data_IF_535338479360
#
_entry.id   IF_535338479360
#
_cell.length_a   1.000
_cell.length_b   1.000
_cell.length_c   1.000
_cell.angle_alpha   90.00
_cell.angle_beta   90.00
_cell.angle_gamma   90.00
#
_symmetry.space_group_name_H-M   'P 1'
#
loop_
_entity.id
_entity.type
_entity.pdbx_description
1 polymer ?
#
# COMPACT_ATOMS: atom_id res chain seq x y z
N UNK A 1 -20.71 14.41 7.53
CA UNK A 1 -19.83 15.35 6.34
C UNK A 1 -19.17 13.60 5.48
N UNK A 2 -19.39 13.70 4.57
CA UNK A 2 -18.20 12.93 3.79
C UNK A 2 -16.99 13.37 4.04
N UNK A 3 -15.79 12.26 4.21
CA UNK A 3 -14.49 12.32 4.18
C UNK A 3 -14.19 13.07 3.63
N UNK A 4 -13.05 13.79 2.97
CA UNK A 4 -12.65 14.20 2.30
C UNK A 4 -10.86 13.92 1.94
N UNK A 5 -10.96 12.49 1.23
CA UNK A 5 -9.95 11.53 1.61
C UNK A 5 -8.61 12.14 0.42
N UNK A 6 -8.61 12.55 -0.36
CA UNK A 6 -7.65 13.69 -1.18
C UNK A 6 -6.96 14.74 -0.19
N UNK A 7 -8.05 15.95 0.33
CA UNK A 7 -7.12 16.86 1.38
C UNK A 7 -6.43 16.13 2.82
N UNK A 8 -6.88 14.87 3.03
CA UNK A 8 -6.26 14.45 3.89
C UNK A 8 -4.90 13.52 3.93
N UNK A 9 -5.02 12.77 2.38
CA UNK A 9 -3.31 12.49 1.90
C UNK A 9 -2.58 13.56 1.70
N UNK A 10 -2.90 14.62 0.96
CA UNK A 10 -2.19 15.90 1.05
C UNK A 10 -1.46 16.13 2.31
N UNK A 11 -2.51 16.52 3.58
CA UNK A 11 -2.27 16.69 4.46
C UNK A 11 -1.17 15.97 5.21
N UNK A 12 -1.38 14.59 5.33
CA UNK A 12 -0.44 13.40 5.64
C UNK A 12 0.39 13.06 4.73
N UNK A 13 0.90 13.67 3.21
CA UNK A 13 1.80 13.75 2.59
C UNK A 13 3.11 14.95 2.60
N UNK A 14 2.66 16.00 2.62
CA UNK A 14 2.80 17.10 3.46
C UNK A 14 3.18 17.28 4.88
N UNK A 15 3.18 16.47 5.31
CA UNK A 15 3.89 16.15 6.86
C UNK A 15 4.58 15.29 7.09
N UNK A 16 4.63 14.57 6.64
CA UNK A 16 5.50 13.46 5.84
C UNK A 16 7.00 14.20 5.82
N UNK A 17 6.99 15.10 4.32
CA UNK A 17 7.66 15.41 4.17
C UNK A 17 8.65 16.77 4.74
N UNK A 18 7.82 17.27 5.88
CA UNK A 18 8.45 18.39 6.35
C UNK A 18 9.13 17.33 7.78
N UNK A 19 9.11 16.14 7.77
CA UNK A 19 9.84 15.39 8.66
C UNK A 19 8.95 15.15 10.30
N UNK A 20 7.57 15.17 10.00
CA UNK A 20 6.57 14.95 10.96
C UNK A 20 6.07 13.53 11.01
N UNK A 21 6.80 12.68 10.55
CA UNK A 21 6.60 11.60 10.54
C UNK A 21 5.16 10.75 11.42
N UNK A 22 6.25 10.94 13.17
CA UNK A 22 5.29 10.93 14.06
C UNK A 22 4.19 10.79 14.20
N UNK A 23 2.97 12.58 13.69
CA UNK A 23 1.83 13.01 13.13
C UNK A 23 1.44 11.68 12.50
N UNK A 24 2.03 11.24 11.07
CA UNK A 24 1.58 10.56 10.08
C UNK A 24 1.30 8.90 10.77
N UNK A 25 2.12 8.54 11.51
CA UNK A 25 2.10 7.67 12.10
C UNK A 25 0.68 7.53 13.29
N UNK A 26 0.78 8.43 13.48
CA UNK A 26 -0.99 8.49 14.23
C UNK A 26 -2.10 8.33 13.83
N UNK A 27 -2.23 9.57 12.51
CA UNK A 27 -2.95 9.70 12.18
C UNK A 27 -3.51 8.34 11.03
N UNK A 28 -2.45 7.68 10.68
CA UNK A 28 -2.39 6.42 9.89
C UNK A 28 -3.29 5.24 10.74
N UNK A 29 -2.43 4.94 12.23
CA UNK A 29 -3.09 4.49 12.97
C UNK A 29 -4.76 4.80 13.48
N UNK A 30 -4.77 5.69 13.55
CA UNK A 30 -6.41 6.18 13.40
C UNK A 30 -7.18 5.90 12.09
N UNK A 31 -6.87 5.30 11.44
CA UNK A 31 -8.01 5.39 10.01
C UNK A 31 -8.66 3.56 10.01
N UNK A 32 -9.74 4.19 9.95
CA UNK A 32 -10.66 2.67 9.54
C UNK A 32 -10.69 2.68 8.17
N UNK A 33 -9.60 1.61 7.66
CA UNK A 33 -8.94 1.29 6.40
C UNK A 33 -10.54 0.86 5.66
N UNK A 34 -11.12 -0.46 6.81
CA UNK A 34 -12.44 -0.60 6.03
C UNK A 34 -13.59 0.74 5.35
N UNK A 35 -13.42 1.88 5.27
CA UNK A 35 -13.83 2.84 5.09
C UNK A 35 -12.86 3.60 4.23
N UNK A 36 -12.03 3.26 3.67
CA UNK A 36 -10.81 3.93 2.49
C UNK A 36 -11.61 3.73 1.44
N UNK A 37 -11.96 4.40 0.53
CA UNK A 37 -12.63 4.16 -1.11
C UNK A 37 -11.04 3.40 -1.88
N UNK A 38 -11.44 2.21 -2.62
CA UNK A 38 -10.59 2.03 -3.40
C UNK A 38 -10.02 2.73 -4.22
N UNK A 39 -9.45 4.01 -4.69
CA UNK A 39 -9.06 4.85 -5.26
C UNK A 39 -7.85 5.41 -4.79
N UNK A 40 -8.30 5.02 -3.20
CA UNK A 40 -7.04 6.28 -2.37
C UNK A 40 -6.37 4.88 -1.61
N UNK A 41 -6.79 3.65 -1.81
CA UNK A 41 -5.94 2.69 -1.08
C UNK A 41 -4.17 2.47 -1.34
N UNK A 42 -4.04 2.27 -2.44
CA UNK A 42 -2.69 2.14 -2.99
C UNK A 42 -1.82 3.54 -2.14
N UNK A 43 -2.38 4.06 -2.58
CA UNK A 43 -1.89 5.90 -2.10
C UNK A 43 -1.45 5.92 -0.46
N UNK A 44 -2.45 5.42 0.17
CA UNK A 44 -2.54 5.45 1.79
C UNK A 44 -1.87 4.29 2.35
N UNK A 45 -1.48 3.19 1.54
CA UNK A 45 -0.21 2.03 1.73
C UNK A 45 1.09 2.48 1.68
N UNK A 46 1.29 2.75 0.62
CA UNK A 46 2.73 3.50 0.38
C UNK A 46 2.83 4.11 1.31
N UNK A 47 2.04 5.70 1.84
CA UNK A 47 2.45 6.45 2.67
C UNK A 47 2.37 5.73 3.94
N UNK A 48 2.03 4.80 4.25
CA UNK A 48 1.83 3.68 5.65
C UNK A 48 3.02 3.09 5.83
N UNK A 49 3.41 2.15 4.47
CA UNK A 49 5.08 1.42 4.25
C UNK A 49 5.89 2.48 4.90
N UNK A 50 6.26 3.57 3.93
CA UNK A 50 7.26 4.93 4.07
C UNK A 50 7.23 5.08 5.66
N UNK A 51 6.32 4.97 6.11
CA UNK A 51 6.11 5.79 7.51
C UNK A 51 6.22 4.46 8.74
N UNK A 52 6.86 3.30 8.07
CA UNK A 52 6.98 2.08 9.05
C UNK A 52 5.84 1.43 9.66
N UNK A 53 4.94 1.77 8.94
CA UNK A 53 3.76 0.66 9.32
C UNK A 53 2.74 -0.16 7.81
N UNK A 54 4.15 -0.72 7.93
CA UNK A 54 3.62 -1.88 6.41
C UNK A 54 1.93 -2.57 6.69
N UNK A 55 1.89 -2.92 8.05
CA UNK A 55 0.83 -4.08 8.33
C UNK A 55 -0.65 -3.20 7.93
N UNK A 56 -0.40 -1.69 7.65
CA UNK A 56 -1.66 -0.81 7.06
C UNK A 56 -1.61 -0.55 6.37
N UNK A 57 -0.90 -0.70 5.45
CA UNK A 57 -1.10 -1.44 3.99
C UNK A 57 -1.36 -2.46 3.37
N UNK A 58 -0.86 -3.74 4.19
CA UNK A 58 -1.54 -4.99 4.08
C UNK A 58 -3.32 -4.62 3.94
N UNK A 59 -3.49 -4.23 5.64
CA UNK A 59 -4.90 -3.97 5.61
C UNK A 59 -6.03 -3.42 4.37
N UNK A 60 -5.10 -2.35 4.52
CA UNK A 60 -5.95 -1.45 2.99
C UNK A 60 -6.17 -2.51 2.08
N UNK A 61 -4.92 -2.84 1.39
CA UNK A 61 -5.02 -3.51 0.42
C UNK A 61 -5.30 -5.16 -0.06
N UNK A 62 -5.40 -5.81 0.99
CA UNK A 62 -5.85 -7.21 1.63
C UNK A 62 -7.35 -7.24 1.02
N UNK A 63 -8.43 -6.58 1.19
CA UNK A 63 -10.11 -6.88 0.32
C UNK A 63 -9.88 -7.44 -0.78
N UNK A 64 -8.80 -6.36 -1.68
CA UNK A 64 -8.27 -6.53 -3.14
C UNK A 64 -7.76 -7.76 -3.32
N UNK A 65 -6.90 -8.08 -3.02
CA UNK A 65 -5.69 -8.55 -3.31
C UNK A 65 -6.01 -10.59 -3.11
N UNK A 66 -6.94 -10.17 -2.03
CA UNK A 66 -7.20 -11.52 -1.17
C UNK A 66 -8.67 -12.32 -0.49
N UNK A 67 -9.24 -11.00 -1.93
CA UNK A 67 -10.80 -10.89 -2.07
C UNK A 67 -11.15 -12.36 -1.83
N UNK A 68 -12.15 -13.18 -1.38
CA UNK A 68 -12.66 -14.56 -1.66
C UNK A 68 -13.98 -14.50 -2.20
N UNK A 69 -14.47 -13.27 -2.60
CA UNK A 69 -15.48 -12.86 -3.39
C UNK A 69 -14.98 -12.47 -4.78
N UNK A 70 -16.45 -12.97 -5.65
CA UNK A 70 -15.75 -12.24 -6.94
C UNK A 70 -15.63 -10.62 -7.07
N UNK A 71 -14.69 -10.18 -7.81
CA UNK A 71 -14.79 -8.50 -7.91
C UNK A 71 -15.13 -8.37 -9.34
N UNK A 72 -15.96 -6.90 -9.39
CA UNK A 72 -15.77 -6.33 -10.51
C UNK A 72 -15.04 -6.08 -11.26
N UNK A 73 -13.89 -5.81 -10.62
CA UNK A 73 -12.68 -5.39 -11.19
C UNK A 73 -11.36 -5.88 -10.42
N UNK A 74 -10.61 -6.68 -11.40
CA UNK A 74 -9.39 -7.08 -10.95
C UNK A 74 -8.52 -6.18 -10.33
N UNK A 75 -7.67 -6.72 -9.56
CA UNK A 75 -6.79 -6.13 -8.91
C UNK A 75 -5.39 -5.70 -10.09
N UNK A 76 -5.23 -4.11 -10.03
CA UNK A 76 -4.18 -3.03 -10.61
C UNK A 76 -3.03 -3.52 -9.87
N UNK A 77 -2.01 -3.71 -11.55
CA UNK A 77 -0.40 -3.53 -11.09
C UNK A 77 -0.11 -2.53 -9.70
N UNK A 78 -0.59 -1.70 -9.27
CA UNK A 78 0.13 -0.48 -8.45
C UNK A 78 -0.48 -1.45 -7.14
N UNK A 79 -1.68 -1.59 -7.10
CA UNK A 79 -2.02 -2.73 -5.81
C UNK A 79 -1.44 -3.75 -5.51
N UNK A 80 -1.57 -4.49 -6.27
CA UNK A 80 -0.25 -5.55 -6.38
C UNK A 80 1.15 -5.48 -5.86
N UNK A 81 1.74 -4.38 -6.17
CA UNK A 81 2.79 -3.88 -6.22
C UNK A 81 3.18 -3.34 -4.41
N UNK A 82 2.14 -2.34 -4.20
CA UNK A 82 2.02 -1.57 -2.72
C UNK A 82 1.61 -3.04 -1.98
N UNK A 83 1.24 -3.91 -1.94
CA UNK A 83 0.85 -4.93 -1.35
C UNK A 83 2.57 -5.99 -1.16
N UNK A 84 2.79 -6.27 -2.10
CA UNK A 84 3.91 -7.11 -2.22
C UNK A 84 5.16 -6.67 -1.52
N UNK A 85 5.21 -5.00 -1.58
CA UNK A 85 6.62 -4.64 -0.74
C UNK A 85 6.23 -4.47 0.75
N UNK A 86 4.62 -4.08 1.29
CA UNK A 86 4.69 -4.09 2.50
C UNK A 86 4.46 -5.58 3.29
N UNK A 87 4.16 -7.04 2.48
CA UNK A 87 4.86 -8.25 2.88
C UNK A 87 5.65 -8.19 2.92
N UNK A 88 7.09 -7.48 2.16
CA UNK A 88 8.49 -8.22 2.10
C UNK A 88 8.84 -7.13 3.42
N UNK A 89 8.67 -5.70 3.62
CA UNK A 89 8.91 -5.20 4.86
C UNK A 89 8.23 -5.89 6.31
N UNK A 90 7.57 -6.63 5.97
CA UNK A 90 7.41 -7.84 7.40
C UNK A 90 7.87 -8.94 6.87
N UNK A 91 8.95 -9.40 6.49
CA UNK A 91 9.50 -10.84 6.21
C UNK A 91 8.49 -11.83 5.32
N UNK A 92 7.25 -11.46 4.97
CA UNK A 92 7.10 -12.24 4.38
C UNK A 92 6.98 -12.29 2.98
N UNK A 93 8.68 -12.98 2.72
CA UNK A 93 9.40 -12.68 1.68
C UNK A 93 9.11 -13.84 0.28
N UNK A 94 8.28 -14.87 0.63
CA UNK A 94 7.72 -15.56 -0.71
C UNK A 94 6.53 -15.38 -1.18
N UNK A 95 5.62 -15.16 -0.26
CA UNK A 95 4.42 -14.25 -0.73
C UNK A 95 4.45 -13.02 -1.81
N UNK A 96 5.34 -12.06 -0.84
CA UNK A 96 5.40 -10.77 -2.33
C UNK A 96 6.29 -11.27 -3.03
N UNK A 97 7.53 -12.22 -2.96
CA UNK A 97 7.44 -12.75 -4.69
C UNK A 97 6.75 -12.94 -5.77
N UNK A 98 5.81 -14.07 -5.41
CA UNK A 98 4.69 -14.72 -6.19
C UNK A 98 3.85 -13.86 -6.87
N UNK A 99 3.83 -13.11 -5.88
CA UNK A 99 2.88 -11.43 -6.27
C UNK A 99 3.37 -10.50 -7.58
N UNK A 100 4.60 -9.98 -7.30
CA UNK A 100 5.39 -9.42 -8.22
C UNK A 100 5.29 -10.04 -9.27
N UNK A 101 5.98 -11.44 -9.39
CA UNK A 101 6.50 -12.30 -10.50
C UNK A 101 5.04 -12.02 -11.37
N UNK A 102 3.50 -11.75 -10.77
CA UNK A 102 3.09 -11.80 -11.60
C UNK A 102 2.63 -10.43 -12.33
N UNK A 103 3.34 -9.40 -12.48
CA UNK A 103 3.59 -8.08 -13.22
C UNK A 103 4.73 -8.04 -14.14
N UNK A 104 4.51 -7.37 -15.08
CA UNK A 104 5.59 -7.06 -16.17
C UNK A 104 6.28 -5.62 -15.56
N UNK A 105 7.58 -5.73 -15.96
CA UNK A 105 8.42 -4.63 -14.85
C UNK A 105 8.36 -3.65 -16.40
N UNK A 106 7.88 -4.17 -17.54
CA UNK A 106 8.04 -2.80 -19.01
C UNK A 106 6.61 -2.74 -18.29
N UNK A 107 5.44 -2.13 -17.73
CA UNK A 107 4.32 -1.74 -17.53
C UNK A 107 4.11 -0.66 -15.89
N UNK A 108 5.18 -1.85 -15.30
CA UNK A 108 5.56 -1.54 -13.78
C UNK A 108 6.96 -1.52 -13.42
N UNK A 109 7.52 -0.08 -13.69
CA UNK A 109 9.16 -0.06 -13.57
C UNK A 109 9.34 -0.58 -12.08
N UNK A 110 7.92 -0.06 -10.96
CA UNK A 110 8.77 -0.02 -9.98
C UNK A 110 8.77 -1.84 -9.12
N UNK A 111 8.59 -2.69 -10.22
CA UNK A 111 8.66 -4.09 -9.71
C UNK A 111 10.21 -4.48 -9.75
N UNK A 112 11.11 -4.19 -11.14
CA UNK A 112 12.30 -4.19 -10.86
C UNK A 112 12.77 -4.00 -9.54
N UNK A 113 12.56 -2.53 -9.47
CA UNK A 113 13.14 -2.51 -7.88
C UNK A 113 12.54 -3.30 -6.40
N UNK A 114 11.36 -3.46 -6.37
CA UNK A 114 10.97 -4.22 -5.59
C UNK A 114 11.60 -5.95 -5.80
N UNK A 115 11.66 -6.37 -6.69
CA UNK A 115 12.22 -8.01 -7.07
C UNK A 115 13.78 -7.86 -6.26
N UNK A 116 14.48 -6.56 -6.35
CA UNK A 116 15.78 -6.44 -6.18
C UNK A 116 15.60 -7.03 -4.75
N UNK A 117 14.89 -6.68 -3.88
CA UNK A 117 14.84 -6.28 -2.24
C UNK A 117 14.46 -7.45 -1.89
N UNK A 118 14.08 -8.83 -2.81
CA UNK A 118 14.13 -10.08 -2.17
C UNK A 118 15.11 -10.61 -2.36
N UNK A 119 16.27 -10.30 -3.02
CA UNK A 119 17.58 -11.25 -3.00
C UNK A 119 18.81 -10.62 -1.74
N UNK A 120 18.20 -9.68 -0.71
CA UNK A 120 19.07 -8.93 0.06
C UNK A 120 18.68 -9.32 1.77
#
# INVERSE_FOLDING_TARGET
MAKNWYQIIQYMEAASQAGRGDQVRKDLKSLNTSKVPRAYRSTLANLARRNGLPLIGIRLLNPIIRSDKPMDEKPRGEEISEYAVSLLNIGAVDEARILLDQLDGRDFPSVLLYRSFIHF
#
